data_IF_056736773465
#
_entry.id   IF_056736773465
#
_cell.length_a   1.000
_cell.length_b   1.000
_cell.length_c   1.000
_cell.angle_alpha   90.00
_cell.angle_beta   90.00
_cell.angle_gamma   90.00
#
_symmetry.space_group_name_H-M   'P 1'
#
loop_
_entity.id
_entity.type
_entity.pdbx_description
1 polymer ?
#
# COMPACT_ATOMS: atom_id res chain seq x y z
N UNK A 1 -37.53 -5.39 -66.88
CA UNK A 1 -37.91 -6.96 -66.10
C UNK A 1 -36.89 -7.11 -64.71
N UNK A 2 -38.03 -6.83 -63.66
CA UNK A 2 -37.66 -7.62 -62.47
C UNK A 2 -37.12 -6.65 -61.65
N UNK A 3 -36.95 -5.03 -60.69
CA UNK A 3 -37.70 -5.37 -59.62
C UNK A 3 -37.21 -5.83 -58.48
N UNK A 4 -36.91 -5.36 -57.26
CA UNK A 4 -37.20 -4.26 -56.01
C UNK A 4 -36.55 -3.94 -54.93
N UNK A 5 -36.20 -2.68 -54.62
CA UNK A 5 -37.30 -1.62 -53.57
C UNK A 5 -36.77 -1.87 -52.34
N UNK A 6 -36.65 -0.56 -52.17
CA UNK A 6 -36.59 0.12 -50.52
C UNK A 6 -37.69 -0.18 -49.83
N UNK A 7 -38.16 0.20 -48.70
CA UNK A 7 -39.10 0.27 -47.78
C UNK A 7 -39.34 -0.09 -46.71
N UNK A 8 -39.65 -0.02 -45.53
CA UNK A 8 -40.33 1.50 -44.81
C UNK A 8 -40.06 1.08 -42.98
N UNK A 9 -39.47 2.14 -42.35
CA UNK A 9 -40.70 2.74 -41.27
C UNK A 9 -41.79 2.25 -40.75
N UNK A 10 -41.09 2.74 -38.98
CA UNK A 10 -41.99 3.38 -38.17
C UNK A 10 -41.68 3.96 -36.73
N UNK A 11 -41.82 5.06 -36.38
CA UNK A 11 -41.89 5.83 -35.11
C UNK A 11 -43.14 6.20 -34.59
N UNK A 12 -43.28 5.55 -33.31
CA UNK A 12 -44.25 5.93 -32.76
C UNK A 12 -44.25 5.21 -30.91
N UNK A 13 -44.05 5.55 -29.74
CA UNK A 13 -44.64 6.60 -29.34
C UNK A 13 -44.14 7.22 -28.15
N UNK A 14 -43.80 8.46 -28.42
CA UNK A 14 -44.37 9.62 -27.02
C UNK A 14 -45.36 9.65 -26.65
N UNK A 15 -45.51 9.81 -24.99
CA UNK A 15 -47.09 10.44 -24.23
C UNK A 15 -47.49 9.65 -22.95
N UNK A 16 -46.98 9.94 -21.92
CA UNK A 16 -48.43 10.02 -21.08
C UNK A 16 -47.52 10.92 -19.88
N UNK A 17 -47.77 12.27 -20.17
CA UNK A 17 -47.69 13.05 -19.05
C UNK A 17 -48.67 12.99 -18.37
N UNK A 18 -48.92 13.21 -17.30
CA UNK A 18 -50.08 13.42 -15.94
C UNK A 18 -50.95 12.31 -15.87
N UNK A 19 -51.07 12.11 -14.69
CA UNK A 19 -52.24 12.81 -13.33
C UNK A 19 -51.21 12.70 -11.91
N UNK A 20 -51.43 14.37 -11.44
CA UNK A 20 -51.70 14.55 -9.98
C UNK A 20 -52.36 14.11 -9.32
N UNK A 21 -51.89 12.70 -8.76
CA UNK A 21 -52.13 13.13 -7.25
C UNK A 21 -51.45 13.11 -5.82
N UNK A 22 -51.27 13.74 -4.89
CA UNK A 22 -50.11 13.64 -4.37
C UNK A 22 -50.81 12.20 -3.29
N UNK A 23 -49.83 11.07 -3.18
CA UNK A 23 -49.67 10.51 -2.07
C UNK A 23 -48.63 11.05 -0.93
N UNK A 24 -49.40 11.29 0.04
CA UNK A 24 -49.24 11.27 1.10
C UNK A 24 -47.83 10.79 1.41
N UNK A 25 -46.93 12.13 2.18
CA UNK A 25 -46.11 12.02 2.77
C UNK A 25 -46.37 10.93 4.17
N UNK A 26 -45.99 9.48 3.75
CA UNK A 26 -45.28 8.72 5.23
C UNK A 26 -44.33 8.95 4.93
N UNK A 27 -43.83 9.81 6.44
CA UNK A 27 -42.64 9.71 7.37
C UNK A 27 -42.58 7.82 6.87
N UNK A 28 -41.58 7.33 6.48
CA UNK A 28 -40.78 6.26 6.00
C UNK A 28 -39.80 6.40 7.23
N UNK A 29 -39.76 5.81 8.73
CA UNK A 29 -39.53 5.99 9.53
C UNK A 29 -37.86 5.37 9.09
N UNK A 30 -36.91 5.45 9.10
CA UNK A 30 -35.42 4.96 9.28
C UNK A 30 -35.74 4.07 10.19
N UNK A 31 -36.20 3.07 10.43
CA UNK A 31 -35.92 1.76 11.25
C UNK A 31 -34.16 1.26 10.21
N UNK A 32 -33.38 1.94 10.91
CA UNK A 32 -31.94 1.58 10.57
C UNK A 32 -31.93 -0.07 10.94
N UNK A 33 -32.39 -0.72 9.67
CA UNK A 33 -32.60 -2.40 9.95
C UNK A 33 -31.64 -2.94 9.95
N UNK A 34 -30.77 -3.41 11.19
CA UNK A 34 -29.68 -4.52 11.03
C UNK A 34 -29.86 -5.50 9.97
N UNK A 35 -30.93 -5.83 9.65
CA UNK A 35 -30.97 -6.65 8.61
C UNK A 35 -30.74 -6.37 7.04
N UNK A 36 -31.27 -4.88 6.70
CA UNK A 36 -31.08 -4.03 5.69
C UNK A 36 -29.25 -3.83 5.61
N UNK A 37 -28.27 -3.74 6.53
CA UNK A 37 -26.66 -3.15 6.41
C UNK A 37 -26.68 -5.33 6.55
N UNK A 38 -27.14 -5.79 7.28
CA UNK A 38 -26.09 -7.12 6.94
C UNK A 38 -26.63 -7.58 5.16
N UNK A 39 -27.65 -7.34 4.79
CA UNK A 39 -27.74 -7.76 3.31
C UNK A 39 -26.43 -6.44 2.29
N UNK A 40 -26.36 -5.34 2.72
CA UNK A 40 -25.17 -4.57 2.39
C UNK A 40 -24.08 -5.12 2.55
N UNK A 41 -23.39 -5.51 3.66
CA UNK A 41 -22.36 -6.32 3.95
C UNK A 41 -21.90 -7.78 2.99
N UNK A 42 -23.48 -8.63 2.84
CA UNK A 42 -23.27 -9.79 1.88
C UNK A 42 -22.86 -9.32 0.47
N UNK A 43 -23.50 -8.30 -0.17
CA UNK A 43 -23.29 -7.94 -1.60
C UNK A 43 -21.92 -7.08 -1.78
N UNK A 44 -21.21 -6.70 -0.48
CA UNK A 44 -19.96 -5.90 -0.55
C UNK A 44 -18.74 -7.43 -0.39
N UNK A 45 -19.04 -8.85 0.24
CA UNK A 45 -18.66 -10.05 0.07
C UNK A 45 -18.22 -10.18 -0.93
N UNK A 46 -19.45 -10.33 -1.56
CA UNK A 46 -19.57 -11.14 -2.77
C UNK A 46 -18.83 -9.88 -4.04
N UNK A 47 -18.92 -8.54 -3.93
CA UNK A 47 -18.11 -7.64 -4.92
C UNK A 47 -16.50 -8.24 -4.63
N UNK A 48 -15.91 -7.90 -3.04
CA UNK A 48 -15.07 -8.53 -2.62
C UNK A 48 -14.35 -9.46 -3.08
N UNK A 49 -14.99 -10.74 -3.25
CA UNK A 49 -14.65 -11.38 -3.19
C UNK A 49 -14.35 -11.79 -5.11
N UNK A 50 -15.17 -11.21 -5.87
CA UNK A 50 -15.34 -10.65 -7.55
C UNK A 50 -13.89 -10.13 -7.75
N UNK A 51 -13.80 -8.92 -6.94
CA UNK A 51 -12.39 -8.30 -7.05
C UNK A 51 -11.03 -8.74 -6.77
N UNK A 52 -10.69 -9.25 -6.05
CA UNK A 52 -9.88 -10.69 -5.30
C UNK A 52 -9.86 -11.44 -6.55
N UNK A 53 -10.95 -12.19 -6.80
CA UNK A 53 -10.47 -12.90 -8.08
C UNK A 53 -10.11 -11.96 -9.35
N UNK A 54 -10.33 -10.67 -9.47
CA UNK A 54 -10.08 -10.18 -10.73
C UNK A 54 -7.91 -9.83 -10.25
N UNK A 55 -7.98 -9.23 -9.44
CA UNK A 55 -6.63 -9.36 -8.52
C UNK A 55 -5.80 -10.29 -9.23
N UNK A 56 -6.09 -12.01 -8.59
CA UNK A 56 -5.69 -13.03 -8.99
C UNK A 56 -5.53 -13.19 -10.96
N UNK A 57 -6.32 -13.33 -11.16
CA UNK A 57 -6.29 -12.52 -12.91
C UNK A 57 -5.36 -11.83 -13.62
N UNK A 58 -4.99 -11.00 -12.54
CA UNK A 58 -4.65 -9.64 -13.14
C UNK A 58 -3.14 -10.06 -12.83
N UNK A 59 -2.72 -10.81 -11.46
CA UNK A 59 -1.13 -11.17 -11.49
C UNK A 59 -0.99 -12.45 -12.65
N UNK A 60 -1.30 -12.67 -12.52
CA UNK A 60 -0.53 -13.53 -13.82
C UNK A 60 -0.14 -12.83 -15.04
N UNK A 61 -1.24 -11.50 -15.17
CA UNK A 61 -0.80 -10.53 -16.46
C UNK A 61 0.42 -9.74 -16.11
N UNK A 62 0.39 -9.66 -14.38
CA UNK A 62 1.71 -8.43 -14.48
C UNK A 62 3.01 -9.39 -14.27
N UNK A 63 3.17 -11.26 -14.16
CA UNK A 63 3.81 -12.02 -14.06
C UNK A 63 4.40 -11.56 -15.25
N UNK A 64 3.61 -12.34 -16.51
CA UNK A 64 4.10 -11.27 -17.90
C UNK A 64 5.01 -10.32 -17.97
N UNK A 65 3.92 -9.22 -18.14
CA UNK A 65 4.49 -8.10 -18.12
C UNK A 65 6.02 -7.88 -17.52
N UNK A 66 6.14 -8.09 -16.10
CA UNK A 66 7.33 -8.11 -15.34
C UNK A 66 8.52 -9.25 -16.05
N UNK A 67 8.15 -10.48 -16.53
CA UNK A 67 8.98 -10.89 -17.37
C UNK A 67 9.33 -10.44 -18.59
N UNK A 68 8.32 -9.70 -19.38
CA UNK A 68 8.89 -9.05 -20.10
C UNK A 68 9.92 -7.91 -20.03
N UNK A 69 9.55 -7.08 -19.31
CA UNK A 69 10.19 -5.89 -18.79
C UNK A 69 11.65 -6.61 -18.18
N UNK A 70 11.75 -7.68 -17.75
CA UNK A 70 13.12 -7.84 -17.34
C UNK A 70 14.23 -8.03 -18.58
N UNK A 71 13.17 -9.08 -19.69
CA UNK A 71 13.72 -9.46 -20.56
C UNK A 71 14.01 -7.84 -21.92
N UNK A 72 13.48 -7.32 -21.57
CA UNK A 72 13.79 -5.71 -22.84
C UNK A 72 15.06 -4.98 -21.82
N UNK A 73 14.60 -4.71 -20.56
CA UNK A 73 15.94 -4.67 -20.01
C UNK A 73 17.33 -5.20 -20.03
N UNK A 74 17.32 -6.51 -20.14
CA UNK A 74 18.61 -7.79 -21.01
C UNK A 74 18.95 -7.46 -22.14
N UNK A 75 17.93 -7.19 -22.95
CA UNK A 75 18.33 -7.05 -24.43
C UNK A 75 18.73 -5.28 -24.13
N UNK A 76 18.45 -4.45 -23.78
CA UNK A 76 18.95 -3.17 -23.91
C UNK A 76 20.16 -3.05 -23.18
N UNK A 77 20.71 -3.78 -22.68
CA UNK A 77 21.74 -4.08 -21.67
C UNK A 77 22.90 -4.77 -22.65
N UNK A 78 22.10 -5.78 -23.35
CA UNK A 78 23.45 -6.23 -24.40
C UNK A 78 23.36 -5.03 -25.82
N UNK A 79 22.12 -3.84 -26.05
CA UNK A 79 22.45 -3.35 -26.67
C UNK A 79 23.51 -2.54 -27.11
N UNK A 80 23.63 -1.86 -25.35
CA UNK A 80 24.68 -1.02 -25.21
C UNK A 80 25.75 -1.71 -24.96
N UNK A 81 25.91 -2.76 -24.78
CA UNK A 81 27.57 -3.28 -24.93
C UNK A 81 28.03 -3.73 -26.17
N UNK A 82 26.78 -3.48 -27.08
CA UNK A 82 27.49 -4.08 -28.33
C UNK A 82 27.72 -2.27 -28.73
N UNK A 83 27.32 -1.67 -28.66
CA UNK A 83 27.16 0.13 -29.29
C UNK A 83 28.52 0.36 -28.37
N UNK A 84 29.07 0.04 -27.45
CA UNK A 84 30.29 -0.10 -26.30
C UNK A 84 31.25 -0.20 -27.42
N UNK A 85 31.07 -1.64 -27.82
CA UNK A 85 32.47 -2.52 -28.53
C UNK A 85 32.72 -1.43 -30.09
N UNK A 86 31.20 -1.19 -30.62
CA UNK A 86 31.06 -0.29 -31.90
C UNK A 86 32.19 0.97 -31.85
N UNK A 87 31.78 1.31 -30.60
CA UNK A 87 32.40 2.62 -30.37
C UNK A 87 34.09 2.42 -30.45
N UNK A 88 34.39 1.74 -29.59
CA UNK A 88 36.24 1.23 -29.44
C UNK A 88 36.88 0.82 -31.03
N UNK A 89 35.82 -0.39 -31.72
CA UNK A 89 36.15 -0.42 -33.11
C UNK A 89 36.88 0.76 -34.10
N UNK A 90 35.58 1.63 -33.82
CA UNK A 90 35.41 2.78 -34.71
C UNK A 90 36.76 3.78 -34.24
N UNK A 91 36.76 3.83 -32.97
CA UNK A 91 37.90 5.07 -32.72
C UNK A 91 39.41 4.09 -32.95
N UNK A 92 39.33 2.97 -32.84
CA UNK A 92 40.54 2.13 -33.22
C UNK A 92 41.04 2.40 -35.08
N UNK A 93 40.03 2.77 -36.13
CA UNK A 93 40.16 2.56 -37.37
C UNK A 93 40.31 3.81 -37.85
N UNK A 94 39.74 4.77 -36.71
CA UNK A 94 39.71 6.10 -36.75
C UNK A 94 41.30 6.38 -36.83
N UNK A 95 41.99 5.84 -35.60
CA UNK A 95 43.43 6.22 -35.92
C UNK A 95 44.31 5.46 -36.68
N UNK A 96 43.93 4.20 -37.58
CA UNK A 96 44.72 3.55 -38.35
C UNK A 96 44.26 4.62 -39.60
N UNK A 97 43.26 5.12 -40.21
CA UNK A 97 43.31 5.95 -41.20
C UNK A 97 43.93 7.51 -40.96
N UNK A 98 43.76 7.64 -39.96
CA UNK A 98 45.06 8.74 -39.53
C UNK A 98 46.51 8.40 -39.90
N UNK A 99 46.91 6.97 -39.29
CA UNK A 99 48.24 6.71 -40.15
C UNK A 99 48.34 6.74 -41.26
N UNK A 100 47.51 5.98 -42.29
CA UNK A 100 47.46 6.08 -43.50
C UNK A 100 47.34 7.19 -44.17
N UNK A 101 47.14 8.23 -43.70
CA UNK A 101 46.68 9.59 -44.52
C UNK A 101 48.24 10.08 -44.86
N UNK A 102 48.68 9.98 -43.04
CA UNK A 102 50.55 10.61 -42.47
C UNK A 102 51.23 9.64 -43.85
N UNK A 103 51.03 8.35 -43.41
CA UNK A 103 51.78 8.08 -44.89
C UNK A 103 51.90 8.23 -46.30
N UNK A 104 50.38 8.74 -46.96
CA UNK A 104 50.03 8.87 -48.19
C UNK A 104 50.91 10.92 -47.88
N UNK A 105 50.94 11.27 -46.98
CA UNK A 105 51.54 12.52 -46.83
C UNK A 105 53.09 12.54 -47.28
N UNK A 106 53.77 11.37 -46.77
CA UNK A 106 55.49 11.00 -46.46
C UNK A 106 55.60 10.74 -47.73
N UNK A 107 55.05 9.65 -48.24
CA UNK A 107 54.98 9.25 -49.58
C UNK A 107 55.71 10.22 -50.87
N UNK A 108 54.13 11.20 -50.49
CA UNK A 108 53.98 12.40 -51.76
C UNK A 108 55.51 13.51 -51.83
N UNK A 109 55.84 13.50 -50.73
CA UNK A 109 56.71 14.76 -50.24
C UNK A 109 58.15 13.79 -51.01
N UNK A 110 58.24 12.28 -50.16
CA UNK A 110 59.32 11.43 -51.34
C UNK A 110 59.63 11.38 -52.74
N UNK A 111 58.53 11.45 -53.28
CA UNK A 111 57.95 11.08 -54.77
C UNK A 111 58.35 12.59 -55.43
N UNK A 112 57.98 14.15 -54.54
CA UNK A 112 58.22 15.03 -54.84
C UNK A 112 59.90 15.31 -55.05
N UNK A 113 60.55 15.28 -53.91
CA UNK A 113 62.05 15.14 -53.95
C UNK A 113 62.45 14.43 -54.75
N UNK A 114 62.38 13.10 -55.44
CA UNK A 114 62.52 12.30 -56.18
C UNK A 114 62.09 12.99 -57.90
N UNK A 115 61.22 13.78 -57.48
CA UNK A 115 61.07 14.11 -59.44
C UNK A 115 61.99 15.60 -59.34
N UNK A 116 62.36 16.32 -58.43
CA UNK A 116 63.38 17.41 -58.34
C UNK A 116 64.15 16.93 -58.69
N UNK A 117 65.01 15.60 -57.80
CA UNK A 117 66.21 15.07 -58.06
C UNK A 117 66.43 14.52 -59.56
N UNK A 118 65.19 13.98 -59.95
CA UNK A 118 65.85 13.60 -61.21
C UNK A 118 65.49 14.66 -62.64
N UNK A 119 64.57 15.38 -62.43
CA UNK A 119 64.42 17.18 -62.84
C UNK A 119 66.05 17.41 -63.42
N UNK A 120 66.69 17.70 -61.90
CA UNK A 120 67.71 17.77 -62.14
C UNK A 120 69.31 17.14 -62.52
N UNK A 121 69.08 15.61 -62.73
CA UNK A 121 69.78 14.69 -63.34
C UNK A 121 69.73 14.45 -64.51
N UNK A 122 68.79 14.75 -65.15
CA UNK A 122 68.50 14.97 -66.65
C UNK A 122 68.78 16.39 -67.08
N UNK A 123 68.88 17.54 -66.76
CA UNK A 123 69.49 18.07 -67.21
C UNK A 123 71.01 18.33 -66.97
N UNK A 124 71.67 17.65 -66.27
CA UNK A 124 73.09 17.60 -66.06
C UNK A 124 73.47 16.48 -67.06
N UNK A 125 72.60 15.73 -67.59
CA UNK A 125 72.98 14.44 -68.62
C UNK A 125 73.14 15.44 -69.75
N UNK A 126 72.12 16.24 -70.13
CA UNK A 126 71.96 16.99 -71.32
C UNK A 126 73.09 17.98 -71.37
N UNK A 127 73.47 18.65 -70.35
CA UNK A 127 74.93 19.48 -70.31
C UNK A 127 76.40 18.48 -70.37
N UNK A 128 76.62 17.34 -70.29
CA UNK A 128 77.77 16.47 -70.19
C UNK A 128 77.36 16.11 -71.63
N UNK A 129 76.84 16.26 -72.42
CA UNK A 129 76.38 15.96 -73.74
C UNK A 129 77.23 17.14 -74.71
N UNK A 130 77.26 17.86 -74.15
CA UNK A 130 78.09 19.09 -74.86
C UNK A 130 79.32 19.52 -74.65
N UNK A 131 79.69 19.05 -73.58
CA UNK A 131 81.18 19.52 -73.27
C UNK A 131 82.17 18.34 -73.41
N UNK A 132 82.72 18.67 -74.53
CA UNK A 132 84.12 17.70 -75.50
C UNK A 132 84.85 17.25 -74.39
N UNK A 133 85.12 18.10 -73.18
CA UNK A 133 86.34 17.61 -72.06
C UNK A 133 85.69 16.71 -71.20
N UNK A 134 84.54 15.87 -70.88
CA UNK A 134 83.93 14.90 -70.13
C UNK A 134 84.50 13.44 -70.18
N UNK A 135 84.52 12.77 -68.84
CA UNK A 135 84.54 11.65 -68.72
C UNK A 135 83.45 10.90 -69.15
N UNK A 136 83.89 9.84 -69.81
CA UNK A 136 82.87 8.77 -70.33
C UNK A 136 82.28 7.95 -69.13
N UNK A 137 82.88 7.76 -67.83
CA UNK A 137 82.61 7.33 -66.70
C UNK A 137 81.82 7.77 -65.73
N UNK A 138 82.06 9.56 -65.97
CA UNK A 138 80.58 10.31 -65.17
C UNK A 138 79.16 10.51 -65.80
N UNK A 139 79.40 10.20 -67.51
CA UNK A 139 78.28 10.10 -68.14
C UNK A 139 77.48 8.78 -67.54
N UNK A 140 78.25 7.43 -68.10
CA UNK A 140 77.58 6.53 -67.36
C UNK A 140 77.39 6.64 -65.90
N UNK A 141 77.90 7.17 -64.98
CA UNK A 141 77.36 7.01 -63.62
C UNK A 141 76.09 7.97 -63.42
N UNK A 142 75.63 9.25 -64.13
CA UNK A 142 74.59 9.77 -64.07
C UNK A 142 73.39 8.77 -64.76
N UNK A 143 73.92 8.32 -65.64
CA UNK A 143 72.72 7.08 -66.50
C UNK A 143 72.09 6.24 -65.35
N UNK A 144 73.15 5.55 -64.48
CA UNK A 144 72.70 4.92 -63.74
C UNK A 144 71.99 5.37 -62.55
N UNK A 145 72.33 6.67 -61.93
CA UNK A 145 72.09 7.43 -61.46
C UNK A 145 70.24 7.90 -61.34
N UNK A 146 70.30 8.25 -62.64
CA UNK A 146 68.98 8.65 -63.14
C UNK A 146 68.07 7.34 -63.49
N UNK A 147 68.51 6.04 -64.05
CA UNK A 147 67.79 4.73 -64.15
C UNK A 147 67.23 4.92 -62.30
N UNK A 148 67.98 4.63 -61.20
CA UNK A 148 68.27 4.44 -60.09
C UNK A 148 66.31 5.43 -59.42
N UNK A 149 66.76 6.78 -59.51
CA UNK A 149 65.83 7.87 -59.61
C UNK A 149 64.44 7.61 -60.22
N UNK A 150 64.35 6.93 -61.19
CA UNK A 150 62.89 6.65 -61.94
C UNK A 150 62.61 5.35 -61.23
N UNK A 151 63.30 4.44 -61.32
CA UNK A 151 62.60 3.26 -60.14
C UNK A 151 62.31 3.56 -59.06
N UNK A 152 63.00 4.81 -58.04
CA UNK A 152 62.29 5.46 -56.93
C UNK A 152 60.74 5.87 -57.25
N UNK A 153 60.92 6.55 -58.11
CA UNK A 153 59.89 7.10 -58.72
C UNK A 153 58.68 6.20 -58.48
N UNK A 154 58.78 5.24 -59.32
CA UNK A 154 57.71 4.12 -59.89
C UNK A 154 57.01 3.57 -58.22
N UNK A 155 58.36 3.09 -57.07
CA UNK A 155 57.97 2.42 -56.19
C UNK A 155 57.28 2.73 -55.44
N UNK A 156 57.67 4.90 -55.18
CA UNK A 156 56.70 5.73 -53.98
C UNK A 156 55.50 5.95 -55.39
N UNK A 157 55.26 5.97 -56.49
CA UNK A 157 53.85 6.11 -56.93
C UNK A 157 52.98 4.96 -56.65
N UNK A 158 53.63 3.80 -56.71
CA UNK A 158 52.72 2.21 -56.33
C UNK A 158 52.35 2.64 -54.92
N UNK A 159 53.23 2.50 -54.19
CA UNK A 159 53.47 3.31 -52.92
C UNK A 159 51.92 3.45 -52.06
N UNK A 160 52.31 5.18 -53.40
CA UNK A 160 51.11 5.95 -52.54
C UNK A 160 49.38 5.45 -53.38
N UNK A 161 49.52 5.05 -54.43
CA UNK A 161 48.03 4.26 -54.85
C UNK A 161 47.77 3.08 -54.18
N UNK A 162 48.41 1.80 -53.41
CA UNK A 162 48.23 1.05 -52.61
C UNK A 162 47.96 2.02 -51.19
N UNK A 163 48.55 2.59 -50.59
CA UNK A 163 47.88 3.34 -49.69
C UNK A 163 46.34 4.37 -49.15
N UNK A 164 46.47 4.58 -50.88
CA UNK A 164 45.10 5.28 -51.26
C UNK A 164 44.02 4.12 -51.02
N UNK A 165 44.40 3.09 -52.02
CA UNK A 165 43.21 2.10 -52.09
C UNK A 165 43.31 1.03 -50.55
N UNK A 166 43.89 1.33 -49.73
CA UNK A 166 43.87 0.98 -48.02
C UNK A 166 42.93 2.04 -47.35
N UNK A 167 43.28 3.08 -48.02
CA UNK A 167 42.63 4.08 -47.07
C UNK A 167 40.79 4.33 -47.33
N UNK A 168 40.39 4.12 -48.97
CA UNK A 168 39.21 3.72 -49.01
C UNK A 168 38.62 2.62 -48.53
N UNK A 169 39.34 1.79 -48.91
CA UNK A 169 38.48 0.50 -47.50
C UNK A 169 38.11 0.78 -46.30
N UNK A 170 39.17 1.41 -45.77
CA UNK A 170 38.89 1.47 -44.24
C UNK A 170 37.73 2.77 -43.92
N UNK A 171 37.66 3.61 -45.49
CA UNK A 171 36.75 4.13 -45.18
C UNK A 171 35.18 3.80 -45.47
N UNK A 172 35.31 2.97 -46.25
CA UNK A 172 34.03 2.27 -46.51
C UNK A 172 33.52 1.27 -45.39
N UNK A 173 34.65 0.57 -44.75
CA UNK A 173 34.78 0.23 -43.22
C UNK A 173 33.85 1.05 -41.79
N UNK A 174 34.69 2.30 -41.88
CA UNK A 174 34.02 2.66 -40.72
C UNK A 174 31.92 3.20 -41.12
N UNK A 175 32.14 3.74 -42.11
CA UNK A 175 30.72 4.13 -43.19
C UNK A 175 29.81 2.97 -43.03
N UNK A 176 30.06 1.86 -42.90
CA UNK A 176 29.27 1.12 -42.81
C UNK A 176 28.70 0.88 -40.97
N UNK A 177 30.24 1.16 -40.33
CA UNK A 177 30.10 0.64 -39.03
C UNK A 177 28.97 1.77 -38.51
N UNK A 178 29.85 2.80 -38.90
CA UNK A 178 28.59 3.55 -38.31
C UNK A 178 26.96 3.98 -38.54
N UNK A 179 26.70 3.32 -40.02
CA UNK A 179 25.35 3.16 -39.95
C UNK A 179 24.90 1.96 -38.98
N UNK A 180 25.86 0.61 -38.74
CA UNK A 180 25.17 -0.01 -37.93
C UNK A 180 24.75 0.38 -36.40
N UNK A 181 26.22 1.19 -35.91
CA UNK A 181 25.74 1.99 -35.04
C UNK A 181 24.24 2.57 -35.02
N UNK A 182 23.83 3.68 -35.69
CA UNK A 182 22.94 4.16 -35.84
C UNK A 182 21.32 3.33 -35.46
N UNK A 183 21.66 2.16 -36.48
CA UNK A 183 20.36 1.20 -36.48
C UNK A 183 20.02 0.84 -35.27
N UNK A 184 20.76 -0.07 -34.52
CA UNK A 184 21.29 -0.42 -32.90
C UNK A 184 20.66 0.81 -32.17
N UNK A 185 21.01 1.89 -31.95
CA UNK A 185 20.54 2.75 -31.41
C UNK A 185 19.24 3.75 -31.38
N UNK A 186 18.61 3.62 -32.85
CA UNK A 186 17.33 3.68 -32.77
C UNK A 186 16.43 2.48 -32.65
N UNK A 187 16.69 1.51 -32.56
CA UNK A 187 16.00 0.09 -31.93
C UNK A 187 16.16 0.18 -30.19
N UNK A 188 17.57 0.16 -29.81
CA UNK A 188 17.34 0.45 -28.30
C UNK A 188 16.44 1.63 -28.06
N UNK A 189 16.24 3.14 -28.59
CA UNK A 189 15.45 4.25 -28.34
C UNK A 189 14.19 3.58 -28.04
N UNK A 190 13.24 2.65 -29.44
CA UNK A 190 12.15 2.03 -29.42
C UNK A 190 12.14 1.13 -28.28
N UNK A 191 13.08 0.49 -27.67
CA UNK A 191 13.02 -0.62 -26.51
C UNK A 191 12.59 0.32 -25.33
N UNK A 192 13.54 1.73 -25.66
CA UNK A 192 13.02 2.31 -24.01
C UNK A 192 11.87 2.92 -24.09
N UNK A 193 11.39 3.32 -24.56
CA UNK A 193 9.75 3.98 -25.21
C UNK A 193 9.17 2.98 -24.59
N UNK A 194 9.07 1.12 -25.21
CA UNK A 194 8.27 0.34 -24.78
C UNK A 194 8.61 -0.16 -23.44
N UNK A 195 9.49 -0.13 -22.63
CA UNK A 195 9.92 -0.52 -21.32
C UNK A 195 9.08 0.35 -20.38
N UNK A 196 8.98 2.22 -20.87
CA UNK A 196 8.62 3.14 -20.00
C UNK A 196 7.15 2.82 -20.29
N UNK A 197 6.59 2.46 -21.38
CA UNK A 197 5.17 1.67 -21.53
C UNK A 197 4.27 0.97 -20.85
N UNK A 198 5.52 0.16 -20.31
CA UNK A 198 5.36 -1.54 -20.07
C UNK A 198 5.11 -1.49 -18.39
N UNK A 199 6.23 -0.49 -17.83
CA UNK A 199 6.59 -0.06 -16.66
C UNK A 199 5.30 0.85 -16.07
N UNK A 200 5.10 1.76 -16.65
CA UNK A 200 3.44 2.68 -16.76
C UNK A 200 2.24 1.92 -16.79
N UNK A 201 1.80 0.97 -17.34
CA UNK A 201 1.07 0.24 -17.13
C UNK A 201 0.76 -0.85 -16.38
N UNK A 202 2.04 -1.47 -16.35
CA UNK A 202 2.61 -2.01 -14.53
C UNK A 202 1.90 -1.87 -13.33
N UNK A 203 2.56 -0.48 -13.01
CA UNK A 203 2.14 0.35 -12.04
C UNK A 203 0.50 0.98 -11.60
N UNK A 204 -0.09 1.12 -13.05
CA UNK A 204 -1.76 1.08 -13.45
C UNK A 204 -2.22 0.11 -13.00
N UNK A 205 -2.25 -0.89 -13.43
CA UNK A 205 -2.97 -2.21 -13.19
C UNK A 205 -2.49 -2.41 -11.75
N UNK A 206 -1.75 -2.22 -11.10
CA UNK A 206 -1.49 -2.36 -9.47
C UNK A 206 -2.22 -1.91 -8.68
N UNK A 207 -2.03 -0.33 -8.94
CA UNK A 207 -3.11 0.84 -8.23
C UNK A 207 -4.32 0.89 -8.60
N UNK A 208 -4.89 0.16 -9.87
CA UNK A 208 -6.59 -0.13 -10.05
C UNK A 208 -6.67 -1.15 -9.27
N UNK A 209 -5.73 -2.35 -9.10
CA UNK A 209 -6.55 -3.23 -8.40
C UNK A 209 -6.20 -3.46 -6.79
N UNK A 210 -5.85 -2.60 -6.26
CA UNK A 210 -5.49 -2.14 -5.25
C UNK A 210 -6.26 -1.52 -4.36
N UNK A 211 -6.94 -0.07 -5.60
CA UNK A 211 -7.45 1.01 -4.58
C UNK A 211 -8.67 0.58 -4.62
N UNK A 212 -9.49 -0.29 -5.56
CA UNK A 212 -10.61 -0.26 -5.55
C UNK A 212 -11.01 -1.78 -4.19
N UNK A 213 -9.77 -2.40 -4.03
CA UNK A 213 -9.67 -3.50 -3.10
C UNK A 213 -10.58 -2.97 -1.69
N UNK A 214 -9.49 -1.78 -1.69
CA UNK A 214 -8.96 -1.00 -0.56
C UNK A 214 -10.74 -0.54 -0.11
N UNK A 215 -11.52 0.71 -1.31
CA UNK A 215 -12.31 1.01 -1.13
C UNK A 215 -13.33 0.12 -0.35
N UNK A 216 -13.65 -0.87 -1.18
CA UNK A 216 -14.58 -1.85 -0.77
C UNK A 216 -14.35 -2.38 0.98
N UNK A 217 -13.11 -2.96 1.40
CA UNK A 217 -12.97 -3.24 2.07
C UNK A 217 -13.49 -2.10 3.14
N UNK A 218 -12.62 -0.77 2.84
CA UNK A 218 -12.69 0.36 4.05
C UNK A 218 -14.76 0.71 4.52
N UNK A 219 -15.46 0.45 3.12
CA UNK A 219 -16.68 0.58 2.95
C UNK A 219 -17.62 -0.75 3.61
N UNK A 220 -17.37 -1.82 3.65
CA UNK A 220 -17.60 -2.85 4.64
C UNK A 220 -17.22 -2.63 6.16
N UNK A 221 -16.04 -2.19 6.16
CA UNK A 221 -15.66 -2.56 7.65
C UNK A 221 -16.32 -1.13 8.74
N UNK A 222 -16.71 0.20 7.99
CA UNK A 222 -17.56 0.86 8.06
C UNK A 222 -18.81 0.57 8.20
N UNK A 223 -19.84 -0.40 7.45
CA UNK A 223 -20.84 -0.84 7.87
C UNK A 223 -20.97 -2.15 9.12
N UNK A 224 -19.50 -2.98 8.89
CA UNK A 224 -19.73 -3.75 10.35
C UNK A 224 -19.81 -2.94 11.05
N UNK A 225 -19.13 -1.42 11.41
CA UNK A 225 -18.76 -0.80 12.97
C UNK A 225 -20.42 -0.55 13.40
N UNK A 226 -21.27 -0.07 11.76
CA UNK A 226 -22.88 0.37 12.00
C UNK A 226 -23.82 -1.20 13.14
N UNK A 227 -23.32 -2.01 12.05
CA UNK A 227 -24.01 -3.04 12.18
C UNK A 227 -23.55 -3.81 13.73
N UNK A 228 -22.53 -3.81 14.26
CA UNK A 228 -21.95 -4.19 15.51
C UNK A 228 -22.71 -2.82 16.83
N UNK A 229 -23.18 -1.59 16.18
CA UNK A 229 -23.46 -0.45 17.15
C UNK A 229 -24.79 -1.12 17.63
N UNK A 230 -25.55 -0.93 16.18
CA UNK A 230 -26.69 -1.76 15.87
C UNK A 230 -27.52 -2.69 17.16
N UNK A 231 -26.77 -4.14 16.68
CA UNK A 231 -26.89 -5.43 17.52
C UNK A 231 -26.79 -5.04 19.26
N UNK A 232 -25.45 -3.87 19.25
CA UNK A 232 -24.78 -3.28 20.63
C UNK A 232 -25.96 -3.15 21.12
N UNK A 233 -27.04 -2.35 20.72
CA UNK A 233 -28.34 -1.73 21.78
C UNK A 233 -29.19 -3.15 22.24
N UNK A 234 -29.13 -4.41 21.28
CA UNK A 234 -30.14 -5.17 22.38
C UNK A 234 -31.09 -5.56 21.66
N UNK A 235 -32.07 -6.37 21.82
CA UNK A 235 -33.15 -7.00 21.85
C UNK A 235 -34.03 -5.69 22.31
N UNK A 236 -35.15 -5.23 21.82
CA UNK A 236 -35.64 -3.71 22.30
C UNK A 236 -36.44 -3.70 23.44
N UNK A 237 -36.62 -4.85 23.98
CA UNK A 237 -36.90 -5.18 25.81
C UNK A 237 -36.16 -4.91 26.34
N UNK A 238 -34.86 -5.17 26.35
CA UNK A 238 -33.99 -5.09 27.20
C UNK A 238 -33.23 -3.78 27.07
N UNK A 239 -33.03 -3.13 25.62
CA UNK A 239 -32.38 -1.74 26.09
C UNK A 239 -33.52 -0.79 26.67
N UNK A 240 -35.00 -1.01 26.21
CA UNK A 240 -35.66 0.36 26.76
C UNK A 240 -35.39 0.13 28.56
N UNK A 241 -35.32 -1.29 29.04
CA UNK A 241 -35.11 -1.22 30.54
C UNK A 241 -33.95 -0.69 30.79
N UNK A 242 -33.00 -0.97 30.14
CA UNK A 242 -31.68 -0.81 30.47
C UNK A 242 -31.43 0.99 30.56
N UNK A 243 -31.85 1.90 29.83
CA UNK A 243 -32.05 3.02 29.68
C UNK A 243 -32.64 3.51 30.84
N UNK A 244 -34.09 3.03 30.73
CA UNK A 244 -35.04 3.44 31.76
C UNK A 244 -34.39 3.35 33.19
N UNK A 245 -33.62 2.43 33.44
CA UNK A 245 -32.35 2.17 34.21
C UNK A 245 -31.59 2.90 34.77
N UNK A 246 -30.92 3.14 33.18
CA UNK A 246 -29.59 4.52 33.32
C UNK A 246 -30.61 6.12 33.88
N UNK A 247 -31.33 6.56 32.93
CA UNK A 247 -31.89 7.87 33.42
C UNK A 247 -32.66 7.59 35.00
N UNK A 248 -32.89 6.77 35.35
CA UNK A 248 -33.03 6.86 36.89
C UNK A 248 -32.02 7.04 37.86
N UNK A 249 -31.17 6.16 37.44
CA UNK A 249 -29.68 6.29 38.28
C UNK A 249 -29.20 7.54 38.00
N UNK A 250 -29.17 7.91 37.10
CA UNK A 250 -28.45 9.38 36.75
C UNK A 250 -29.46 10.46 37.21
N UNK A 251 -30.83 9.76 37.93
CA UNK A 251 -31.72 11.01 38.86
C UNK A 251 -31.12 11.14 40.09
N UNK A 252 -30.43 9.89 40.25
CA UNK A 252 -29.98 9.82 42.12
C UNK A 252 -28.64 9.97 42.21
N UNK A 253 -27.66 9.68 41.16
CA UNK A 253 -26.15 9.87 41.16
C UNK A 253 -25.43 10.76 40.51
N UNK A 254 -26.14 11.42 39.67
CA UNK A 254 -26.26 12.83 38.81
C UNK A 254 -24.88 12.19 37.69
N UNK A 255 -24.13 10.97 37.28
CA UNK A 255 -23.65 10.56 36.41
C UNK A 255 -24.96 9.84 35.47
N UNK A 256 -24.50 10.93 33.88
CA UNK A 256 -25.17 11.14 33.05
C UNK A 256 -25.80 9.37 32.52
N UNK A 257 -27.12 8.92 31.98
CA UNK A 257 -26.75 8.17 31.70
C UNK A 257 -26.74 7.50 30.56
N UNK A 258 -26.28 8.05 29.33
CA UNK A 258 -25.60 7.38 28.17
C UNK A 258 -24.02 6.39 28.64
N UNK A 259 -23.33 7.91 29.79
CA UNK A 259 -22.45 6.91 30.16
C UNK A 259 -22.61 5.59 31.20
N UNK A 260 -22.99 5.92 31.93
CA UNK A 260 -23.78 4.87 32.72
C UNK A 260 -24.00 3.26 31.88
N UNK A 261 -24.79 3.34 30.74
CA UNK A 261 -24.46 2.91 29.35
C UNK A 261 -23.52 2.10 28.54
N UNK A 262 -22.81 3.01 28.55
CA UNK A 262 -21.04 2.63 27.94
C UNK A 262 -20.78 2.02 28.70
N UNK A 263 -20.57 2.39 29.93
CA UNK A 263 -19.57 1.36 31.09
C UNK A 263 -20.21 -0.03 31.16
N UNK A 264 -21.81 -0.18 31.12
CA UNK A 264 -22.31 -1.19 31.15
C UNK A 264 -22.25 -2.27 30.14
N UNK A 265 -22.01 -1.31 28.70
CA UNK A 265 -22.11 -2.09 27.51
C UNK A 265 -20.33 -2.94 27.39
N UNK A 266 -19.21 -2.27 27.46
CA UNK A 266 -17.89 -2.54 27.94
C UNK A 266 -17.31 -3.32 28.99
N UNK A 267 -18.15 -3.57 29.77
CA UNK A 267 -18.34 -4.31 31.08
C UNK A 267 -18.91 -5.39 31.11
N UNK A 268 -20.08 -5.66 30.57
CA UNK A 268 -20.91 -7.35 30.17
C UNK A 268 -21.94 -6.87 29.06
N UNK A 269 -21.74 -6.64 28.13
CA UNK A 269 -22.68 -6.36 26.85
C UNK A 269 -23.84 -5.95 27.50
N UNK A 270 -24.46 -5.22 28.60
CA UNK A 270 -25.57 -4.99 28.98
C UNK A 270 -26.37 -5.88 29.84
N UNK A 271 -25.41 -6.66 29.99
CA UNK A 271 -25.83 -7.47 30.98
C UNK A 271 -25.87 -9.11 30.76
N UNK A 272 -25.99 -9.28 29.53
CA UNK A 272 -25.78 -10.71 28.21
C UNK A 272 -24.71 -11.23 28.88
N UNK A 273 -23.58 -10.95 29.34
CA UNK A 273 -22.34 -11.46 29.34
C UNK A 273 -21.60 -10.80 30.41
N UNK A 274 -22.49 -11.69 31.83
CA UNK A 274 -21.37 -11.38 32.87
C UNK A 274 -20.39 -12.15 33.58
N UNK A 275 -19.87 -12.87 32.76
CA UNK A 275 -18.74 -14.04 32.78
C UNK A 275 -19.41 -15.44 32.79
N UNK A 276 -18.48 -16.56 32.32
CA UNK A 276 -18.91 -17.92 33.17
C UNK A 276 -17.65 -18.65 33.75
N UNK A 277 -17.06 -17.87 34.27
CA UNK A 277 -16.02 -18.44 35.39
C UNK A 277 -16.57 -18.90 36.61
N UNK A 278 -15.67 -19.13 37.67
CA UNK A 278 -16.01 -19.92 38.78
C UNK A 278 -15.05 -19.43 39.96
N UNK A 279 -15.89 -19.18 41.08
CA UNK A 279 -15.19 -18.14 42.17
C UNK A 279 -13.78 -18.51 42.32
N UNK A 280 -13.71 -20.44 42.16
CA UNK A 280 -12.79 -21.22 42.91
C UNK A 280 -11.49 -21.04 42.12
N UNK A 281 -11.63 -21.00 40.85
CA UNK A 281 -10.80 -21.43 39.90
C UNK A 281 -10.27 -19.71 39.34
N UNK A 282 -11.32 -18.49 39.19
CA UNK A 282 -11.38 -17.73 38.55
C UNK A 282 -10.59 -16.41 39.35
N UNK A 283 -11.49 -16.35 40.60
CA UNK A 283 -11.21 -15.00 41.90
C UNK A 283 -10.39 -15.65 42.48
N UNK A 284 -9.74 -14.47 42.76
CA UNK A 284 -7.93 -14.10 43.80
C UNK A 284 -9.21 -14.62 45.12
N UNK A 285 -8.19 -15.70 45.72
CA UNK A 285 -8.61 -15.54 47.24
C UNK A 285 -9.00 -14.88 48.30
N UNK A 286 -8.52 -14.03 48.18
CA UNK A 286 -9.17 -13.00 49.12
C UNK A 286 -10.33 -12.26 48.85
N UNK A 287 -11.04 -12.94 48.05
CA UNK A 287 -12.65 -12.38 47.57
C UNK A 287 -13.43 -13.28 47.35
N UNK A 288 -12.55 -14.69 47.72
CA UNK A 288 -14.26 -15.58 47.88
C UNK A 288 -14.67 -15.97 49.09
N UNK A 289 -14.34 -15.41 50.45
CA UNK A 289 -14.74 -15.49 51.64
C UNK A 289 -16.18 -14.13 51.45
N UNK A 290 -15.76 -13.06 51.08
CA UNK A 290 -16.69 -11.99 50.75
C UNK A 290 -17.90 -12.39 49.61
N UNK A 291 -17.17 -13.10 48.64
CA UNK A 291 -18.40 -13.74 47.31
C UNK A 291 -19.17 -14.96 48.11
N UNK A 292 -18.71 -15.82 48.81
CA UNK A 292 -19.64 -16.78 49.36
C UNK A 292 -20.81 -16.08 50.57
N UNK A 293 -20.57 -15.35 51.64
CA UNK A 293 -21.19 -14.03 52.86
C UNK A 293 -22.36 -13.28 51.52
N UNK A 294 -22.01 -13.05 50.17
CA UNK A 294 -22.87 -12.54 49.55
C UNK A 294 -23.89 -13.46 48.61
N UNK A 295 -23.45 -14.29 48.43
CA UNK A 295 -24.09 -15.48 47.48
C UNK A 295 -25.41 -16.22 49.02
N UNK A 296 -24.57 -16.51 50.20
CA UNK A 296 -25.78 -16.55 51.65
C UNK A 296 -26.57 -15.84 51.97
N UNK A 297 -26.20 -14.13 51.70
CA UNK A 297 -27.08 -13.67 52.12
C UNK A 297 -27.98 -13.18 50.75
N UNK A 298 -28.04 -13.54 49.52
CA UNK A 298 -28.69 -13.46 49.07
C UNK A 298 -29.44 -14.96 48.71
N UNK A 299 -29.36 -16.15 49.20
CA UNK A 299 -30.18 -17.39 49.40
C UNK A 299 -29.28 -18.37 47.53
N UNK A 300 -28.02 -17.59 46.94
CA UNK A 300 -27.76 -17.85 45.71
C UNK A 300 -26.49 -19.34 46.41
N UNK A 301 -26.78 -20.59 45.92
CA UNK A 301 -25.43 -21.35 45.75
C UNK A 301 -24.18 -20.87 44.95
N UNK A 302 -23.09 -20.30 45.60
CA UNK A 302 -21.67 -19.82 45.47
C UNK A 302 -21.38 -20.62 43.91
N UNK A 303 -21.35 -22.41 43.98
CA UNK A 303 -20.84 -22.77 42.33
C UNK A 303 -21.96 -22.27 41.16
N UNK A 304 -22.88 -22.27 41.34
CA UNK A 304 -23.29 -22.11 39.98
C UNK A 304 -24.00 -20.53 39.84
N UNK A 305 -23.26 -19.53 40.63
CA UNK A 305 -23.54 -18.03 40.08
C UNK A 305 -22.13 -17.90 39.47
N UNK A 306 -22.38 -17.08 37.88
CA UNK A 306 -21.44 -16.70 37.24
C UNK A 306 -20.69 -15.58 38.10
N UNK A 307 -19.17 -15.41 37.60
CA UNK A 307 -18.32 -14.44 37.92
C UNK A 307 -17.16 -14.72 36.67
N UNK A 308 -16.59 -13.06 35.88
CA UNK A 308 -15.64 -12.73 34.95
C UNK A 308 -14.64 -13.98 35.77
N UNK A 309 -14.45 -14.81 34.47
CA UNK A 309 -13.30 -15.26 33.82
C UNK A 309 -11.86 -14.57 33.98
N UNK A 310 -10.92 -15.44 34.65
CA UNK A 310 -9.41 -15.10 34.58
C UNK A 310 -8.91 -14.76 33.42
N UNK A 311 -7.74 -14.26 33.18
CA UNK A 311 -7.31 -13.95 31.95
C UNK A 311 -5.86 -14.76 32.13
N UNK A 312 -5.43 -15.63 30.98
CA UNK A 312 -4.25 -16.40 31.34
C UNK A 312 -3.43 -16.26 29.99
N UNK A 313 -2.60 -14.89 30.38
CA UNK A 313 -1.92 -14.45 29.29
C UNK A 313 -0.26 -14.88 29.22
N UNK A 314 -0.17 -15.30 30.58
CA UNK A 314 1.43 -15.48 31.11
C UNK A 314 1.66 -17.11 30.96
N UNK A 315 2.21 -17.69 30.19
CA UNK A 315 2.49 -19.15 30.47
C UNK A 315 3.59 -18.82 31.41
N UNK A 316 4.23 -18.46 32.03
CA UNK A 316 5.35 -18.16 32.52
C UNK A 316 4.84 -18.35 34.58
N UNK A 317 3.88 -17.74 34.62
CA UNK A 317 3.09 -17.74 36.07
C UNK A 317 2.85 -19.65 36.43
N UNK A 318 2.93 -19.56 37.75
CA UNK A 318 2.86 -21.27 38.86
C UNK A 318 1.40 -21.81 37.95
N UNK A 319 0.56 -20.86 37.67
CA UNK A 319 -0.50 -21.72 37.12
C UNK A 319 -1.14 -21.53 36.01
N UNK A 320 -0.20 -20.83 34.79
CA UNK A 320 -0.22 -20.26 33.24
C UNK A 320 -1.18 -18.93 33.27
N UNK A 321 -1.56 -18.44 34.01
CA UNK A 321 -2.71 -17.35 34.32
C UNK A 321 -1.88 -16.19 34.64
N UNK A 322 -2.11 -14.77 34.15
CA UNK A 322 -1.02 -13.68 34.46
C UNK A 322 -2.42 -12.82 35.02
N UNK A 323 -3.27 -13.12 35.18
CA UNK A 323 -4.30 -12.14 36.11
C UNK A 323 -5.82 -13.09 36.80
N UNK A 324 -6.65 -12.46 37.93
CA UNK A 324 -7.61 -12.94 38.10
C UNK A 324 -8.99 -12.59 37.16
N UNK A 325 -10.00 -12.96 37.26
CA UNK A 325 -11.16 -12.71 36.82
C UNK A 325 -12.07 -12.38 38.62
N UNK A 326 -13.09 -13.09 38.76
CA UNK A 326 -14.09 -13.00 39.91
C UNK A 326 -15.20 -11.64 40.41
N UNK A 327 -15.26 -10.86 38.78
CA UNK A 327 -15.89 -9.68 39.29
C UNK A 327 -17.92 -10.63 39.20
N UNK A 328 -18.67 -9.44 39.53
CA UNK A 328 -19.88 -10.11 39.40
C UNK A 328 -21.07 -9.00 38.93
N UNK A 329 -21.99 -9.88 38.35
CA UNK A 329 -23.26 -9.32 37.45
C UNK A 329 -22.74 -8.42 36.23
N UNK A 330 -23.41 -7.55 35.84
CA UNK A 330 -23.51 -6.68 34.98
C UNK A 330 -22.60 -5.28 35.09
N UNK A 331 -22.44 -5.06 35.93
CA UNK A 331 -21.57 -4.16 36.51
C UNK A 331 -20.16 -4.56 36.77
N UNK A 332 -20.12 -5.99 36.99
CA UNK A 332 -18.29 -6.39 36.86
C UNK A 332 -17.83 -5.56 38.30
N UNK A 333 -18.48 -5.94 39.50
CA UNK A 333 -18.18 -5.12 40.74
C UNK A 333 -17.12 -6.49 41.28
N UNK A 334 -15.96 -6.29 41.84
CA UNK A 334 -15.49 -7.42 42.26
C UNK A 334 -16.08 -7.20 44.20
N UNK A 335 -16.20 -8.46 44.36
CA UNK A 335 -17.07 -8.78 46.29
C UNK A 335 -16.72 -7.98 47.49
N UNK A 336 -15.29 -7.57 47.06
CA UNK A 336 -15.33 -6.26 48.41
C UNK A 336 -15.46 -5.38 47.97
N UNK A 337 -15.48 -5.08 47.09
CA UNK A 337 -15.76 -3.74 46.66
C UNK A 337 -17.62 -3.26 46.29
N UNK A 338 -18.33 -4.49 46.43
CA UNK A 338 -19.68 -4.70 46.28
C UNK A 338 -20.06 -4.00 47.51
N UNK A 339 -19.54 -4.70 48.83
CA UNK A 339 -19.84 -4.52 50.13
C UNK A 339 -19.52 -3.00 50.64
N UNK A 340 -19.01 -2.23 50.04
CA UNK A 340 -19.23 -0.99 50.01
C UNK A 340 -19.86 -0.36 49.55
N UNK A 341 -20.85 -0.44 48.94
CA UNK A 341 -21.81 -0.16 48.12
C UNK A 341 -23.36 -0.22 48.72
N UNK A 342 -23.68 -1.53 49.28
CA UNK A 342 -24.66 -2.61 49.85
C UNK A 342 -25.33 -1.61 50.70
N UNK A 343 -25.39 -0.68 51.59
CA UNK A 343 -26.49 -0.05 52.21
C UNK A 343 -26.91 0.78 51.77
N UNK A 344 -26.13 1.39 50.38
CA UNK A 344 -26.29 2.93 49.57
C UNK A 344 -28.05 2.45 48.53
N UNK A 345 -27.11 1.24 47.82
CA UNK A 345 -27.97 0.56 47.35
C UNK A 345 -29.38 0.29 47.66
N UNK A 346 -29.17 -0.25 48.71
CA UNK A 346 -30.37 -0.77 49.78
C UNK A 346 -31.42 0.47 49.73
N UNK A 347 -30.37 1.92 50.33
CA UNK A 347 -31.63 2.90 50.36
C UNK A 347 -32.28 4.04 48.99
N UNK A 348 -31.10 3.35 48.34
CA UNK A 348 -32.00 3.89 46.90
C UNK A 348 -32.35 3.34 45.97
N UNK A 349 -32.70 1.76 45.87
CA UNK A 349 -33.32 1.05 45.51
C UNK A 349 -35.29 0.24 45.52
N UNK A 350 -34.53 0.63 47.43
CA UNK A 350 -35.71 -0.10 48.10
C UNK A 350 -35.62 -1.28 47.85
N UNK A 351 -34.58 -2.15 47.36
CA UNK A 351 -34.24 -3.51 47.72
C UNK A 351 -33.84 -3.82 49.44
N UNK A 352 -34.37 -4.89 49.90
CA UNK A 352 -34.29 -5.51 50.99
C UNK A 352 -33.12 -6.84 50.98
N UNK A 353 -32.00 -6.48 50.35
CA UNK A 353 -31.12 -7.20 49.92
C UNK A 353 -30.11 -6.68 48.78
N UNK A 354 -29.22 -6.49 48.36
CA UNK A 354 -28.46 -5.87 47.46
C UNK A 354 -27.88 -6.44 46.92
N UNK A 355 -28.40 -7.03 45.61
CA UNK A 355 -28.07 -7.84 44.57
C UNK A 355 -26.86 -7.22 43.19
N UNK A 356 -25.70 -7.93 42.68
CA UNK A 356 -24.90 -7.75 42.16
C UNK A 356 -25.67 -8.01 40.79
N UNK A 357 -26.11 -9.35 40.63
CA UNK A 357 -26.37 -9.05 39.50
C UNK A 357 -28.10 -8.79 39.07
N UNK A 358 -28.57 -8.50 39.80
CA UNK A 358 -29.52 -7.07 39.47
C UNK A 358 -29.16 -6.22 38.80
N UNK A 359 -29.97 -5.80 37.82
CA UNK A 359 -29.64 -4.53 36.72
C UNK A 359 -29.27 -3.13 37.16
N UNK A 360 -30.61 -3.01 38.27
CA UNK A 360 -30.90 -1.98 39.03
C UNK A 360 -29.78 -1.39 39.66
N UNK A 361 -29.68 -2.66 40.67
CA UNK A 361 -28.88 -2.50 41.76
C UNK A 361 -26.89 -3.02 41.39
N UNK A 362 -27.14 -2.99 40.27
CA UNK A 362 -25.39 -3.29 39.88
C UNK A 362 -25.06 -1.59 38.66
N UNK A 363 -26.60 -0.87 38.47
CA UNK A 363 -26.56 0.14 37.89
C UNK A 363 -26.33 1.14 38.93
N UNK A 364 -27.06 1.14 40.22
CA UNK A 364 -26.51 2.10 41.18
C UNK A 364 -25.29 1.63 41.82
N UNK A 365 -24.48 0.57 41.78
CA UNK A 365 -23.49 0.69 42.24
C UNK A 365 -22.06 1.39 41.31
N UNK A 366 -22.40 0.91 40.38
CA UNK A 366 -21.76 1.60 39.42
C UNK A 366 -22.33 3.45 38.73
N UNK A 367 -22.98 3.60 39.30
CA UNK A 367 -23.25 5.19 38.88
C UNK A 367 -22.58 5.82 40.11
N UNK A 368 -22.96 4.77 41.60
CA UNK A 368 -22.13 5.52 43.09
C UNK A 368 -20.83 5.63 43.13
N UNK A 369 -20.16 4.59 42.46
CA UNK A 369 -18.44 4.37 42.39
C UNK A 369 -17.85 5.46 40.96
N UNK A 370 -18.76 5.86 39.91
CA UNK A 370 -18.28 6.81 39.16
C UNK A 370 -18.51 7.72 39.61
N UNK A 371 -19.45 8.43 40.38
CA UNK A 371 -19.60 9.69 40.82
C UNK A 371 -18.69 10.07 41.99
N UNK A 372 -17.81 9.33 42.47
CA UNK A 372 -16.81 9.55 43.17
C UNK A 372 -15.43 10.57 43.01
N UNK A 373 -15.63 10.23 40.96
CA UNK A 373 -14.40 10.97 40.76
C UNK A 373 -15.25 12.28 40.00
N UNK A 374 -14.00 13.75 40.28
CA UNK A 374 -14.56 15.13 40.29
C UNK A 374 -14.34 15.43 39.06
N UNK A 375 -15.83 15.94 39.14
CA UNK A 375 -16.01 16.13 37.56
C UNK A 375 -17.30 15.70 36.42
N UNK A 376 -17.28 14.29 37.35
CA UNK A 376 -17.94 13.06 36.99
C UNK A 376 -19.53 13.86 36.78
N UNK A 377 -19.90 14.04 37.77
CA UNK A 377 -21.55 15.00 38.56
C UNK A 377 -21.96 16.00 37.88
N UNK A 378 -20.58 16.61 37.07
CA UNK A 378 -20.94 18.12 36.31
C UNK A 378 -20.85 17.42 34.67
N UNK A 379 -20.82 15.99 34.30
CA UNK A 379 -21.21 15.63 32.99
C UNK A 379 -19.75 16.33 31.92
N UNK A 380 -18.48 16.31 32.80
CA UNK A 380 -16.78 16.81 32.35
C UNK A 380 -16.61 15.22 31.68
N UNK A 381 -16.93 15.87 30.27
CA UNK A 381 -16.26 13.92 29.30
C UNK A 381 -14.34 13.73 29.77
N UNK A 382 -14.00 14.65 30.35
CA UNK A 382 -12.29 14.44 30.22
C UNK A 382 -12.61 13.42 31.72
N UNK A 383 -13.39 13.82 32.58
CA UNK A 383 -13.84 13.04 34.03
C UNK A 383 -14.28 11.60 33.96
N UNK A 384 -15.36 11.64 32.99
CA UNK A 384 -16.42 10.88 32.61
C UNK A 384 -14.78 9.32 32.17
N UNK A 385 -13.92 10.42 31.40
CA UNK A 385 -12.98 9.23 30.50
C UNK A 385 -11.97 8.69 31.76
N UNK A 386 -11.63 9.51 32.27
CA UNK A 386 -11.15 9.15 33.62
C UNK A 386 -11.77 8.20 35.07
N UNK A 387 -12.94 8.36 34.91
CA UNK A 387 -13.40 7.49 36.04
C UNK A 387 -14.11 6.43 35.20
N UNK A 388 -14.21 5.80 33.86
CA UNK A 388 -14.14 4.51 33.61
C UNK A 388 -13.00 3.91 33.31
N UNK A 389 -12.11 4.78 33.00
CA UNK A 389 -10.29 4.27 33.11
C UNK A 389 -10.02 3.58 34.62
N UNK A 390 -10.59 4.18 35.74
CA UNK A 390 -10.24 4.24 37.18
C UNK A 390 -11.76 3.07 37.85
N UNK A 391 -12.17 2.76 36.81
CA UNK A 391 -13.43 2.10 36.63
C UNK A 391 -13.09 0.12 37.01
N UNK A 392 -11.89 0.23 35.46
CA UNK A 392 -11.05 -1.11 35.44
C UNK A 392 -9.74 -0.98 36.38
N UNK A 393 -8.92 -0.25 36.33
CA UNK A 393 -7.77 -0.27 36.51
C UNK A 393 -7.39 0.48 37.96
N UNK A 394 -8.33 1.16 39.00
CA UNK A 394 -8.23 1.96 39.73
C UNK A 394 -7.23 2.84 40.11
N UNK A 395 -6.48 2.82 40.53
CA UNK A 395 -5.22 3.33 40.70
C UNK A 395 -4.08 3.80 39.41
N UNK A 396 -3.85 2.41 38.74
CA UNK A 396 -2.88 2.52 37.57
C UNK A 396 -3.88 3.12 36.15
N UNK A 397 -5.06 3.82 36.23
CA UNK A 397 -5.84 4.18 35.57
C UNK A 397 -5.25 4.64 34.16
N UNK A 398 -3.68 6.11 34.72
CA UNK A 398 -3.17 6.81 33.32
C UNK A 398 -3.09 5.61 32.08
N UNK A 399 -2.01 4.30 32.60
CA UNK A 399 -2.10 3.15 31.59
C UNK A 399 -3.10 2.43 30.83
N UNK A 400 -4.20 2.83 31.02
CA UNK A 400 -5.70 1.96 30.49
C UNK A 400 -6.56 3.19 30.37
N UNK A 401 -6.15 4.23 29.89
CA UNK A 401 -7.00 5.55 28.62
C UNK A 401 -7.61 5.23 27.95
N UNK A 402 -7.17 4.29 27.05
CA UNK A 402 -7.93 3.39 26.21
C UNK A 402 -9.43 2.70 26.04
N UNK A 403 -9.17 2.50 27.50
CA UNK A 403 -10.96 1.73 28.08
C UNK A 403 -12.01 3.11 28.19
N UNK A 404 -11.40 3.85 28.85
CA UNK A 404 -12.30 5.50 28.97
C UNK A 404 -12.72 5.84 27.33
N UNK A 405 -11.83 5.59 26.59
CA UNK A 405 -11.91 6.01 25.22
C UNK A 405 -13.15 5.25 24.83
N UNK A 406 -13.07 4.04 24.76
CA UNK A 406 -14.14 3.13 24.19
C UNK A 406 -15.61 2.62 25.11
N UNK A 407 -15.50 3.00 26.31
CA UNK A 407 -16.23 3.81 26.94
C UNK A 407 -17.44 4.73 26.40
N UNK A 408 -16.55 6.03 26.10
CA UNK A 408 -17.07 6.75 25.78
C UNK A 408 -17.74 6.99 24.15
N UNK A 409 -17.09 6.59 23.80
CA UNK A 409 -17.64 5.85 22.14
C UNK A 409 -18.76 5.35 22.11
N UNK A 410 -18.86 4.41 23.27
CA UNK A 410 -20.42 4.02 23.35
C UNK A 410 -21.17 4.75 23.71
N UNK A 411 -20.73 5.63 25.07
CA UNK A 411 -21.72 6.40 25.49
C UNK A 411 -22.27 7.34 24.41
N UNK A 412 -21.43 7.95 23.57
CA UNK A 412 -21.97 8.71 22.19
C UNK A 412 -23.11 8.36 21.38
N UNK A 413 -22.73 6.51 20.89
CA UNK A 413 -23.97 5.94 20.55
C UNK A 413 -25.53 6.02 21.50
N UNK A 414 -25.26 5.29 22.48
CA UNK A 414 -26.28 5.58 23.54
C UNK A 414 -26.97 7.21 23.50
N UNK A 415 -25.79 8.67 23.69
CA UNK A 415 -26.67 9.62 23.64
C UNK A 415 -27.38 10.14 22.76
N UNK A 416 -27.12 9.72 21.27
CA UNK A 416 -27.70 9.96 19.80
C UNK A 416 -28.63 9.53 20.36
N UNK A 417 -29.10 8.13 20.26
CA UNK A 417 -29.79 7.47 20.56
C UNK A 417 -31.09 7.49 21.01
N UNK A 418 -30.58 8.20 22.69
CA UNK A 418 -31.74 8.67 23.37
C UNK A 418 -32.13 9.87 22.89
N UNK A 419 -32.08 10.77 22.26
CA UNK A 419 -32.18 12.15 21.47
C UNK A 419 -33.07 11.77 20.53
N UNK A 420 -32.56 11.00 19.58
CA UNK A 420 -33.90 10.70 18.65
C UNK A 420 -34.73 10.03 18.97
#
# INVERSE_FOLDING_TARGET
>A
MIFSKTKIVFLLLWGLLFLISPFLALAENSEIDAQAIEEKIDQLNDKIEAETEKKESIASQLEKISNNIATTKAEISRTEKILSEYDVEIAQKERTIGLIEENIAKYKKQLADFLRIYRRAGLEINFVFIDKSADIGNYFSLISSYEKIQEKIKISIDNVHQEKEALEQERDIIDAKKQDVYEIFQMQQEQKRALEYEEAKKDYMLGVAEGKLKDLTDERSELRRQLDALQSLGNPINLENAIKTAEWVESKTKVRAAFLLGVLRVESNMGQNVGGGRYKTDMHPSQQETFKSICKDLGYDPKDRPVSKRVCYNPKAKDGCGGWGGAMGPAQFMPTTWIGYVSKIKSLTGNKKADPWDLKDAMVAMGLKLSQVSGVTSGKRSAEKQAASMYLAGGNWQNYTWYGDRVLYYADGFEKYMKD
#
